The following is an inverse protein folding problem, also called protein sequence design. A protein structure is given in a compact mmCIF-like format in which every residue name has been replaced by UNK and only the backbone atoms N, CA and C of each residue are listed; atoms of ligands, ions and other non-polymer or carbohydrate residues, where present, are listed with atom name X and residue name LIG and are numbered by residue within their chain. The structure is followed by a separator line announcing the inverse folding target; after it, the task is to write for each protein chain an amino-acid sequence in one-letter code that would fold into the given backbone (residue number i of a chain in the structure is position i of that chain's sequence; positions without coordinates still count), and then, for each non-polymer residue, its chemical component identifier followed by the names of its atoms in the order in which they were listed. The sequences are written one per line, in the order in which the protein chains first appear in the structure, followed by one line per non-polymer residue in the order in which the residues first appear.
data_IF_580867914622
#
_entry.id   IF_580867914622
#
_cell.length_a   1.000
_cell.length_b   1.000
_cell.length_c   1.000
_cell.angle_alpha   90.00
_cell.angle_beta   90.00
_cell.angle_gamma   90.00
#
_symmetry.space_group_name_H-M   'P 1'
#
loop_
_entity.id
_entity.type
_entity.pdbx_description
1 polymer ?
#
# COMPACT_ATOMS: atom_id res chain seq x y z
N UNK A 1 -28.20 -12.84 -1.10
CA UNK A 1 -28.60 -11.53 -0.29
C UNK A 1 -28.51 -10.46 -0.66
N UNK A 2 -30.35 -9.86 -0.41
CA UNK A 2 -31.02 -8.84 -1.17
C UNK A 2 -29.59 -7.61 -1.35
N UNK A 3 -29.52 -7.26 -2.29
CA UNK A 3 -28.91 -5.62 -2.90
C UNK A 3 -29.90 -4.68 -2.23
N UNK A 4 -29.26 -4.16 -0.88
CA UNK A 4 -30.39 -3.29 -0.07
C UNK A 4 -30.18 -2.06 -0.88
N UNK A 5 -31.51 -1.43 -1.28
CA UNK A 5 -31.53 -0.30 -2.18
C UNK A 5 -30.59 1.04 -1.72
N UNK A 6 -29.89 1.50 -2.45
CA UNK A 6 -28.48 2.18 -1.90
C UNK A 6 -29.75 3.68 -1.80
N UNK A 7 -29.50 3.59 -0.61
CA UNK A 7 -30.01 5.46 0.01
C UNK A 7 -29.47 6.24 -0.95
N UNK A 8 -30.19 7.06 -1.67
CA UNK A 8 -29.42 8.28 -2.61
C UNK A 8 -29.03 8.83 -1.27
N UNK A 9 -28.27 9.23 -1.31
CA UNK A 9 -27.37 9.92 0.08
C UNK A 9 -27.70 11.64 -0.89
N UNK A 10 -28.10 12.80 0.38
CA UNK A 10 -28.46 13.93 -0.13
C UNK A 10 -27.02 14.75 -0.06
N UNK A 11 -26.75 15.71 -0.98
CA UNK A 11 -25.13 16.25 -0.98
C UNK A 11 -24.71 16.95 0.33
N UNK A 12 -25.65 17.33 0.82
CA UNK A 12 -25.32 17.50 2.17
C UNK A 12 -25.02 16.68 2.91
N UNK A 13 -25.45 15.57 2.71
CA UNK A 13 -24.96 14.20 4.09
C UNK A 13 -23.53 13.90 3.28
N UNK A 14 -23.19 13.97 1.88
CA UNK A 14 -22.40 13.62 1.36
C UNK A 14 -21.04 14.30 1.74
N UNK A 15 -21.51 15.86 1.59
CA UNK A 15 -20.65 16.48 2.27
C UNK A 15 -20.09 16.29 3.57
N UNK A 16 -20.88 16.39 5.16
CA UNK A 16 -20.71 16.06 6.16
C UNK A 16 -19.85 14.65 6.56
N UNK A 17 -20.14 13.87 5.65
CA UNK A 17 -19.30 12.82 5.33
C UNK A 17 -18.06 12.96 4.79
N UNK A 18 -17.92 13.58 4.03
CA UNK A 18 -16.57 13.87 3.63
C UNK A 18 -15.37 15.36 4.84
N UNK A 19 -16.49 15.78 5.17
CA UNK A 19 -15.34 16.54 6.49
C UNK A 19 -14.94 15.92 7.44
N UNK A 20 -16.02 14.92 8.03
CA UNK A 20 -15.92 13.91 9.22
C UNK A 20 -14.73 13.05 8.14
N UNK A 21 -14.57 12.16 7.17
CA UNK A 21 -13.39 11.69 7.27
C UNK A 21 -12.22 12.49 6.78
N UNK A 22 -12.16 14.09 6.29
CA UNK A 22 -10.68 14.54 6.67
C UNK A 22 -10.79 15.02 8.17
N UNK A 23 -11.50 15.68 8.88
CA UNK A 23 -11.44 15.36 10.66
C UNK A 23 -10.57 14.09 11.48
N UNK A 24 -11.01 13.17 10.38
CA UNK A 24 -10.86 11.79 11.19
C UNK A 24 -9.55 11.33 10.62
N UNK A 25 -8.66 11.78 9.44
CA UNK A 25 -7.63 11.87 8.89
C UNK A 25 -6.91 12.66 9.56
N UNK A 26 -6.56 13.86 9.99
CA UNK A 26 -6.52 14.73 10.51
C UNK A 26 -5.64 14.42 11.81
N UNK A 27 -6.48 13.61 12.40
CA UNK A 27 -6.96 13.49 13.69
C UNK A 27 -5.69 12.12 13.59
N UNK A 28 -6.23 11.18 12.91
CA UNK A 28 -5.46 9.64 13.10
C UNK A 28 -3.44 10.51 12.50
N UNK A 29 -3.48 10.96 11.09
CA UNK A 29 -2.24 11.49 11.06
C UNK A 29 -1.58 12.47 12.58
N UNK A 30 -1.91 12.94 12.91
CA UNK A 30 -1.35 13.68 14.74
C UNK A 30 -1.09 12.85 15.43
N UNK A 31 -1.77 11.86 15.52
CA UNK A 31 -1.49 10.93 16.14
C UNK A 31 -0.16 10.02 16.25
N UNK A 32 -0.42 9.74 14.84
CA UNK A 32 0.89 9.21 14.19
C UNK A 32 2.17 9.92 14.44
N UNK A 33 1.69 11.02 14.27
CA UNK A 33 2.97 12.39 14.38
C UNK A 33 3.16 12.31 15.56
N UNK A 34 2.99 11.85 17.10
CA UNK A 34 3.17 12.16 18.06
C UNK A 34 4.40 11.13 18.22
N UNK A 35 4.17 10.00 17.86
CA UNK A 35 5.20 9.08 18.05
C UNK A 35 6.18 9.28 17.20
N UNK A 36 5.79 8.90 15.75
CA UNK A 36 6.61 9.50 14.47
C UNK A 36 7.49 10.45 14.17
N UNK A 37 8.56 10.51 13.85
CA UNK A 37 9.14 11.85 13.58
C UNK A 37 9.31 11.81 12.52
N UNK A 38 9.69 13.04 11.18
CA UNK A 38 10.66 12.84 10.17
C UNK A 38 10.04 12.57 9.04
N UNK A 39 8.62 11.58 9.35
CA UNK A 39 8.05 10.72 8.19
C UNK A 39 6.75 11.00 7.68
N UNK A 40 6.65 12.31 7.98
CA UNK A 40 5.15 12.96 7.41
C UNK A 40 4.65 12.32 5.66
N UNK A 41 5.46 12.12 4.45
CA UNK A 41 4.94 11.24 3.52
C UNK A 41 4.94 10.08 3.62
N UNK A 42 5.82 9.06 4.27
CA UNK A 42 5.28 8.07 4.95
C UNK A 42 4.09 7.73 5.09
N UNK A 43 3.75 8.55 6.15
CA UNK A 43 2.68 8.21 7.14
C UNK A 43 1.98 8.74 5.92
N UNK A 44 1.22 10.11 5.11
CA UNK A 44 0.81 10.13 4.76
C UNK A 44 0.53 8.95 3.11
N UNK A 45 0.96 8.57 2.87
CA UNK A 45 1.27 7.22 2.10
C UNK A 45 0.96 5.81 2.24
N UNK A 46 1.14 5.43 3.78
CA UNK A 46 0.54 4.66 4.36
C UNK A 46 -1.31 4.63 5.17
N UNK A 47 -1.65 5.97 4.99
CA UNK A 47 -2.50 6.41 5.44
C UNK A 47 -3.34 6.44 4.49
N UNK A 48 -3.18 7.02 3.07
CA UNK A 48 -3.69 6.97 1.46
C UNK A 48 -3.84 5.65 1.27
N UNK A 49 -3.39 4.36 1.46
CA UNK A 49 -2.99 3.59 1.14
C UNK A 49 -4.40 2.63 2.21
N UNK A 50 -4.21 3.27 3.37
CA UNK A 50 -5.42 2.23 4.30
C UNK A 50 -6.81 2.29 3.49
N UNK A 51 -7.13 3.91 3.22
CA UNK A 51 -8.74 4.45 3.02
C UNK A 51 -8.22 4.36 1.35
N UNK A 52 -7.78 3.71 0.47
CA UNK A 52 -7.49 3.50 -0.80
C UNK A 52 -8.35 1.56 -0.96
N UNK A 53 -7.76 1.12 0.61
CA UNK A 53 -7.77 -0.48 0.43
C UNK A 53 -6.49 -1.07 -0.15
N UNK A 54 -5.70 -0.58 -0.04
CA UNK A 54 -4.14 -0.76 -0.78
C UNK A 54 -3.35 -1.78 0.14
N UNK A 55 -2.51 -1.96 -0.24
CA UNK A 55 -1.25 -2.40 0.85
C UNK A 55 0.13 -2.33 0.20
N UNK A 56 0.94 -1.45 1.18
CA UNK A 56 2.06 -1.14 1.08
C UNK A 56 3.44 -1.89 1.05
N UNK A 57 4.60 -1.57 0.52
CA UNK A 57 5.77 -1.56 0.56
C UNK A 57 6.69 -0.70 1.07
N UNK A 58 7.56 -1.13 2.21
CA UNK A 58 8.00 -0.26 2.43
C UNK A 58 9.61 -0.28 2.92
N UNK A 59 10.37 0.07 1.66
CA UNK A 59 11.72 -0.16 1.21
C UNK A 59 12.20 1.13 2.08
N UNK A 60 13.77 0.34 2.78
CA UNK A 60 14.52 1.00 3.01
C UNK A 60 15.54 0.47 4.24
N UNK A 61 16.49 1.10 4.75
CA UNK A 61 18.04 0.38 5.93
C UNK A 61 17.12 0.00 7.25
N UNK A 62 17.64 -0.92 8.17
CA UNK A 62 17.05 -0.91 8.96
C UNK A 62 17.23 0.31 10.07
N UNK A 63 16.51 0.39 10.95
CA UNK A 63 16.40 1.26 11.95
C UNK A 63 15.11 2.50 11.95
N UNK A 64 14.65 2.93 10.95
CA UNK A 64 13.64 3.67 10.17
C UNK A 64 12.93 3.49 10.98
N UNK A 65 12.54 3.50 11.74
CA UNK A 65 10.96 3.07 12.35
C UNK A 65 9.97 2.54 11.73
N UNK A 66 9.99 1.97 10.97
CA UNK A 66 9.05 0.99 9.95
C UNK A 66 8.63 0.28 11.27
N UNK A 67 8.91 -0.58 11.54
CA UNK A 67 8.09 -1.61 12.46
C UNK A 67 7.18 -0.42 14.25
N UNK A 68 7.84 0.53 14.10
CA UNK A 68 6.72 1.31 15.00
C UNK A 68 5.58 2.10 14.47
N UNK A 69 6.14 2.33 13.41
CA UNK A 69 4.99 3.18 12.38
C UNK A 69 3.85 2.38 12.16
N UNK A 70 3.95 0.85 12.24
CA UNK A 70 2.79 -0.07 12.00
C UNK A 70 2.39 -0.68 13.12
N UNK A 71 3.14 -0.86 14.51
CA UNK A 71 2.54 -0.57 15.86
C UNK A 71 1.54 0.89 16.23
N UNK A 72 2.34 1.87 15.71
CA UNK A 72 1.71 3.09 16.22
C UNK A 72 0.30 3.60 15.82
N UNK A 73 0.39 2.83 14.55
CA UNK A 73 -1.21 2.77 13.42
C UNK A 73 -2.12 1.68 13.76
N UNK A 74 -2.19 0.96 14.60
CA UNK A 74 -2.36 -0.58 14.71
C UNK A 74 -3.17 0.12 16.23
N UNK A 75 -2.41 1.11 17.21
CA UNK A 75 -2.80 0.94 18.38
C UNK A 75 -3.53 2.57 18.02
N UNK A 76 -3.16 3.45 16.98
CA UNK A 76 -4.23 4.49 16.84
C UNK A 76 -5.89 3.91 16.21
N UNK A 77 -5.78 2.71 15.47
CA UNK A 77 -7.19 2.24 14.86
C UNK A 77 -7.80 1.22 15.52
N UNK A 78 -7.22 0.67 16.60
CA UNK A 78 -7.87 -0.27 17.63
C UNK A 78 -8.40 -1.62 16.78
N UNK A 79 -7.06 -2.20 15.67
CA UNK A 79 -7.18 -3.26 15.14
C UNK A 79 -6.17 -4.02 15.65
N UNK A 80 -6.08 -5.34 15.58
CA UNK A 80 -5.88 -6.59 15.99
C UNK A 80 -4.59 -6.54 14.90
N UNK A 81 -3.45 -6.49 15.48
CA UNK A 81 -2.06 -6.13 14.68
C UNK A 81 -1.39 -8.02 14.61
N UNK A 82 -0.67 -7.90 14.03
CA UNK A 82 0.33 -9.02 13.97
C UNK A 82 1.41 -9.00 12.96
N UNK A 83 2.82 -9.12 13.35
CA UNK A 83 4.18 -9.15 12.90
C UNK A 83 4.65 -10.49 12.51
N UNK A 84 4.93 -10.46 10.91
CA UNK A 84 5.46 -11.77 10.79
C UNK A 84 7.40 -11.39 10.36
N UNK A 85 8.24 -12.02 10.76
CA UNK A 85 9.15 -11.90 10.46
C UNK A 85 9.70 -12.65 9.28
N UNK A 86 10.04 -12.13 8.03
CA UNK A 86 10.26 -13.17 7.24
C UNK A 86 11.97 -13.88 7.41
N UNK A 87 11.85 -14.98 6.92
CA UNK A 87 13.40 -15.90 7.32
C UNK A 87 13.29 -16.59 6.55
N UNK A 88 14.74 -17.30 6.14
CA UNK A 88 15.17 -18.53 5.34
C UNK A 88 14.20 -19.50 5.29
N UNK A 89 13.72 -19.99 6.97
CA UNK A 89 13.16 -21.17 7.98
C UNK A 89 11.74 -21.02 7.28
N UNK A 90 11.23 -19.89 7.42
CA UNK A 90 9.69 -19.67 7.62
C UNK A 90 9.24 -20.37 6.57
N UNK A 91 7.90 -20.94 6.46
CA UNK A 91 7.17 -22.01 5.73
C UNK A 91 6.08 -21.07 5.62
N UNK A 92 5.18 -21.72 4.41
CA UNK A 92 3.96 -21.00 4.16
C UNK A 92 3.10 -21.29 5.19
N UNK A 93 3.07 -22.18 5.73
CA UNK A 93 1.99 -23.01 6.94
C UNK A 93 2.28 -21.70 8.28
N UNK A 94 3.37 -21.13 8.86
CA UNK A 94 3.90 -20.34 9.24
C UNK A 94 3.10 -18.99 9.48
N UNK A 95 2.76 -18.60 8.63
CA UNK A 95 1.69 -17.35 7.85
C UNK A 95 0.21 -17.83 7.75
N UNK A 96 0.29 -18.66 7.25
CA UNK A 96 -1.66 -18.97 7.09
C UNK A 96 -2.32 -19.19 8.03
N UNK A 97 -1.72 -20.41 8.83
CA UNK A 97 -1.70 -21.29 9.64
C UNK A 97 -1.77 -22.79 9.65
N UNK A 98 -1.85 -23.92 10.25
CA UNK A 98 -2.22 -25.32 9.95
C UNK A 98 -3.00 -25.79 11.00
N UNK A 99 -3.12 -26.89 10.05
CA UNK A 99 -4.06 -28.15 11.00
C UNK A 99 -3.10 -28.80 12.21
N UNK A 100 -3.80 -28.87 13.38
CA UNK A 100 -3.10 -29.25 14.65
C UNK A 100 -4.31 -30.18 14.82
N UNK A 101 -3.42 -31.55 15.21
CA UNK A 101 -4.06 -32.48 16.07
C UNK A 101 -4.19 -32.27 17.57
N UNK A 102 -5.49 -32.08 17.66
CA UNK A 102 -5.92 -31.88 19.24
C UNK A 102 -6.84 -32.65 19.77
N UNK A 103 -6.79 -33.40 21.14
CA UNK A 103 -7.22 -34.29 21.73
C UNK A 103 -8.39 -33.50 22.34
N UNK A 104 -9.69 -34.37 22.28
CA UNK A 104 -10.90 -34.04 22.65
C UNK A 104 -10.79 -34.81 24.63
N UNK A 105 -10.45 -33.57 25.51
CA UNK A 105 -10.32 -33.85 27.24
C UNK A 105 -10.73 -34.71 27.89
N UNK A 106 -12.37 -34.73 26.79
CA UNK A 106 -14.10 -35.58 27.35
C UNK A 106 -13.95 -36.47 26.81
N UNK A 107 -13.40 -36.78 25.58
CA UNK A 107 -13.99 -38.34 25.06
C UNK A 107 -12.10 -39.04 24.48
N UNK A 108 -11.33 -38.11 24.33
CA UNK A 108 -10.05 -38.80 24.31
C UNK A 108 -9.76 -38.74 22.61
N UNK A 109 -10.85 -38.32 21.70
CA UNK A 109 -11.10 -38.44 19.85
C UNK A 109 -9.77 -37.34 19.75
N UNK A 110 -8.73 -37.89 18.85
CA UNK A 110 -8.45 -37.00 17.82
C UNK A 110 -9.41 -35.88 16.60
N UNK A 111 -9.25 -34.76 17.11
CA UNK A 111 -9.63 -33.67 15.73
C UNK A 111 -8.98 -33.19 15.44
N UNK A 112 -8.55 -32.67 14.32
CA UNK A 112 -8.43 -32.29 13.13
C UNK A 112 -8.85 -30.13 13.84
N UNK A 113 -7.76 -29.57 14.34
CA UNK A 113 -8.37 -28.22 14.36
C UNK A 113 -7.41 -27.09 13.76
N UNK A 114 -7.85 -26.11 13.30
CA UNK A 114 -7.45 -25.07 12.65
C UNK A 114 -6.66 -23.95 13.12
N UNK A 115 -5.37 -24.20 13.66
CA UNK A 115 -4.67 -23.22 13.76
C UNK A 115 -4.28 -21.79 13.23
N UNK A 116 -5.07 -20.72 13.41
CA UNK A 116 -5.04 -19.48 12.69
C UNK A 116 -3.65 -19.26 12.52
N UNK A 117 -3.22 -18.92 11.41
CA UNK A 117 -1.54 -18.08 11.30
C UNK A 117 -2.00 -16.90 12.02
N UNK A 118 -0.46 -15.88 11.85
CA UNK A 118 -0.56 -14.56 11.81
C UNK A 118 -0.98 -13.47 11.13
N UNK A 119 -1.44 -14.11 9.81
CA UNK A 119 -1.95 -13.68 8.83
C UNK A 119 -3.38 -12.96 9.01
N UNK A 120 -4.11 -13.88 10.15
CA UNK A 120 -5.65 -13.30 9.81
C UNK A 120 -5.77 -11.98 11.32
N UNK A 121 -4.75 -11.17 11.59
CA UNK A 121 -4.60 -10.10 12.06
C UNK A 121 -5.45 -9.45 10.94
N UNK A 122 -5.95 -8.02 11.22
CA UNK A 122 -6.50 -7.13 10.31
C UNK A 122 -5.24 -6.01 9.69
N UNK A 123 -4.07 -5.91 10.70
CA UNK A 123 -3.11 -5.01 10.34
C UNK A 123 -1.84 -5.80 10.20
N UNK A 124 -0.64 -6.30 9.29
CA UNK A 124 0.00 -7.55 9.59
C UNK A 124 1.46 -6.23 8.84
N UNK A 125 2.30 -6.74 9.44
CA UNK A 125 3.37 -6.31 9.10
C UNK A 125 4.23 -7.48 8.61
N UNK A 126 4.49 -7.69 7.62
CA UNK A 126 5.87 -8.22 7.16
C UNK A 126 7.00 -7.87 6.74
N UNK A 127 7.58 -8.05 7.92
CA UNK A 127 9.43 -7.72 7.81
C UNK A 127 9.80 -8.15 7.08
N UNK A 128 10.60 -7.58 6.29
CA UNK A 128 12.14 -8.13 5.32
C UNK A 128 11.45 -9.44 4.64
N UNK A 129 10.53 -8.93 3.36
CA UNK A 129 9.56 -10.18 3.23
C UNK A 129 11.00 -10.58 1.60
N UNK A 130 11.71 -10.11 1.61
CA UNK A 130 12.74 -10.88 0.82
C UNK A 130 13.68 -11.94 1.25
N UNK A 131 13.58 -12.43 2.36
CA UNK A 131 14.07 -13.02 3.07
C UNK A 131 13.95 -14.70 2.91
N UNK A 132 12.39 -14.29 3.19
CA UNK A 132 11.81 -15.95 3.34
C UNK A 132 11.72 -16.34 1.42
N UNK A 133 11.41 -17.79 1.05
CA UNK A 133 11.70 -18.55 -0.05
C UNK A 133 10.45 -17.80 -0.50
N UNK A 134 10.50 -18.16 -2.14
CA UNK A 134 9.10 -17.67 -2.82
C UNK A 134 8.21 -18.25 -2.66
N UNK A 135 7.95 -19.28 -2.05
CA UNK A 135 6.67 -20.16 -1.53
C UNK A 135 5.91 -19.54 -0.79
N UNK A 136 6.94 -18.75 0.18
CA UNK A 136 6.09 -18.55 1.81
C UNK A 136 5.81 -16.63 1.44
N UNK A 137 6.66 -16.17 0.68
CA UNK A 137 6.35 -14.93 -0.28
C UNK A 137 5.04 -15.30 -1.10
N UNK A 138 4.85 -16.19 -1.50
CA UNK A 138 3.53 -16.54 -2.45
C UNK A 138 2.33 -16.49 -1.36
N UNK A 139 2.22 -17.28 -0.45
CA UNK A 139 1.56 -17.67 0.48
C UNK A 139 0.81 -15.99 1.19
N UNK A 140 1.60 -15.33 1.72
CA UNK A 140 1.34 -13.80 1.97
C UNK A 140 0.89 -13.41 0.50
N UNK A 141 0.84 -13.20 0.08
CA UNK A 141 0.59 -12.35 -1.57
C UNK A 141 -0.57 -12.79 -2.05
N UNK A 142 -0.88 -14.25 -1.91
CA UNK A 142 -1.93 -14.75 -2.48
C UNK A 142 -3.13 -14.20 -1.37
N UNK A 143 -2.95 -14.40 -0.08
CA UNK A 143 -4.22 -13.73 1.10
C UNK A 143 -4.36 -12.28 0.67
N UNK A 144 -2.90 -11.52 0.49
CA UNK A 144 -3.15 -10.41 0.28
C UNK A 144 -4.47 -9.67 -0.90
N UNK A 145 -4.43 -10.81 -1.99
CA UNK A 145 -5.35 -10.75 -2.93
C UNK A 145 -6.35 -11.52 -2.87
N UNK A 146 -6.14 -12.43 -3.03
CA UNK A 146 -7.58 -13.05 -2.45
C UNK A 146 -8.55 -12.53 -1.19
N UNK A 147 -7.99 -12.07 -0.26
CA UNK A 147 -8.30 -11.71 0.98
C UNK A 147 -9.25 -12.85 1.85
N UNK A 148 -8.42 -14.20 1.44
CA UNK A 148 -8.85 -15.84 1.65
C UNK A 148 -7.93 -16.24 1.91
N UNK A 149 -7.90 -17.69 2.71
CA UNK A 149 -6.75 -18.37 2.77
C UNK A 149 -7.62 -19.59 3.21
N UNK A 150 -6.66 -20.86 1.71
CA UNK A 150 -7.41 -22.29 1.36
C UNK A 150 -6.44 -22.88 2.06
N UNK A 151 -6.62 -23.90 3.38
CA UNK A 151 -5.96 -24.51 4.24
C UNK A 151 -6.81 -26.19 4.41
N UNK A 152 -6.26 -27.33 3.55
CA UNK A 152 -6.64 -28.17 3.66
C UNK A 152 -8.14 -28.66 2.77
N UNK A 153 -8.13 -27.74 2.02
CA UNK A 153 -9.36 -27.59 0.94
C UNK A 153 -10.58 -26.95 1.60
N UNK A 154 -10.61 -26.44 2.95
CA UNK A 154 -11.43 -25.38 3.49
C UNK A 154 -10.72 -23.51 3.45
N UNK A 155 -11.77 -22.90 2.76
CA UNK A 155 -11.30 -21.80 2.78
C UNK A 155 -11.63 -20.58 4.11
N UNK A 156 -10.92 -19.58 4.54
CA UNK A 156 -10.91 -19.11 5.77
C UNK A 156 -10.71 -17.54 5.06
N UNK A 157 -12.24 -16.59 5.37
CA UNK A 157 -12.06 -15.36 5.40
C UNK A 157 -11.42 -14.09 6.38
N UNK A 158 -10.28 -13.34 5.54
CA UNK A 158 -10.07 -12.69 6.39
C UNK A 158 -10.81 -11.56 6.82
N UNK A 159 -10.34 -11.26 8.15
CA UNK A 159 -11.08 -10.19 8.82
C UNK A 159 -10.83 -8.93 8.18
N UNK A 160 -11.90 -7.88 7.85
CA UNK A 160 -11.95 -6.43 6.89
C UNK A 160 -11.94 -5.33 7.98
N UNK A 161 -11.05 -4.37 8.08
CA UNK A 161 -10.42 -3.95 6.87
C UNK A 161 -9.04 -5.13 7.11
N UNK A 162 -8.28 -5.67 6.04
CA UNK A 162 -7.33 -6.32 6.02
C UNK A 162 -6.09 -5.39 5.29
N UNK A 163 -4.92 -4.71 5.50
CA UNK A 163 -3.80 -4.49 5.16
C UNK A 163 -2.33 -5.10 5.48
N UNK A 164 -1.52 -4.89 4.89
CA UNK A 164 -0.03 -5.80 4.93
C UNK A 164 0.78 -4.18 4.44
N UNK A 165 1.55 -4.41 5.49
CA UNK A 165 2.43 -3.65 5.04
C UNK A 165 3.46 -4.14 5.01
N UNK A 166 4.62 -4.77 3.98
CA UNK A 166 5.82 -4.98 3.69
C UNK A 166 6.94 -4.16 3.77
N UNK A 167 8.25 -4.73 4.48
CA UNK A 167 9.10 -4.09 4.74
C UNK A 167 10.35 -4.96 3.50
N UNK A 168 11.05 -4.30 2.89
CA UNK A 168 12.45 -4.66 2.74
C UNK A 168 13.75 -3.54 2.13
N UNK A 169 14.26 -4.65 3.18
CA UNK A 169 16.28 -3.98 3.47
C UNK A 169 16.31 -4.32 2.19
N UNK A 170 16.96 -2.96 1.01
CA UNK A 170 17.89 -2.49 0.29
C UNK A 170 19.51 -3.45 0.17
N UNK A 171 19.84 -3.42 1.23
CA UNK A 171 21.46 -3.40 1.35
C UNK A 171 21.59 -4.59 1.54
N UNK A 172 20.77 -5.56 2.51
CA UNK A 172 20.90 -6.87 2.66
C UNK A 172 21.19 -7.74 1.24
N UNK A 173 22.34 -8.54 0.76
CA UNK A 173 22.39 -9.10 -0.49
C UNK A 173 22.53 -10.57 -0.14
N UNK A 174 23.16 -11.01 0.88
CA UNK A 174 22.72 -12.73 1.16
C UNK A 174 21.58 -13.02 1.59
N UNK A 175 21.23 -14.18 1.49
CA UNK A 175 19.79 -15.05 1.34
C UNK A 175 19.13 -14.11 1.35
N UNK A 176 19.05 -13.29 0.23
CA UNK A 176 17.89 -12.54 0.31
C UNK A 176 16.95 -13.29 -1.48
N UNK A 177 15.84 -13.65 -1.76
CA UNK A 177 15.04 -13.76 -3.00
C UNK A 177 14.01 -12.49 -3.26
N UNK A 178 14.86 -11.53 -4.20
CA UNK A 178 13.88 -10.40 -4.56
C UNK A 178 12.24 -11.13 -4.91
N UNK A 179 11.57 -10.14 -4.69
CA UNK A 179 9.96 -10.06 -4.97
C UNK A 179 10.19 -10.15 -6.76
N UNK A 180 9.44 -11.18 -7.40
CA UNK A 180 9.15 -10.96 -8.67
C UNK A 180 7.93 -9.96 -9.10
N UNK A 181 8.38 -8.82 -10.39
CA UNK A 181 7.87 -8.18 -10.50
C UNK A 181 5.65 -8.34 -10.96
N UNK A 182 5.80 -9.46 -10.83
CA UNK A 182 4.32 -10.03 -10.97
C UNK A 182 3.86 -9.46 -9.23
N UNK A 183 4.55 -9.90 -8.26
CA UNK A 183 4.19 -9.76 -7.02
C UNK A 183 4.61 -8.59 -6.63
N UNK A 184 5.33 -7.19 -6.69
CA UNK A 184 5.42 -6.66 -6.68
C UNK A 184 4.33 -5.60 -6.97
N UNK A 185 3.62 -5.82 -7.84
CA UNK A 185 2.25 -4.85 -8.71
C UNK A 185 1.14 -4.89 -7.71
N UNK A 186 1.26 -6.21 -7.00
CA UNK A 186 0.11 -6.01 -5.72
C UNK A 186 0.27 -5.34 -4.60
N UNK A 187 0.96 -4.92 -3.87
CA UNK A 187 1.10 -3.34 -3.69
C UNK A 187 0.51 -2.54 -4.31
N UNK A 188 -0.19 -1.57 -3.61
CA UNK A 188 -0.57 -0.37 -4.08
C UNK A 188 0.55 0.94 -4.02
N UNK A 189 1.33 0.95 -2.99
CA UNK A 189 2.32 1.91 -3.88
C UNK A 189 3.52 0.89 -2.75
N UNK A 190 5.08 1.43 -3.37
CA UNK A 190 6.20 1.52 -3.13
C UNK A 190 6.89 2.67 -2.45
N UNK A 191 7.19 2.52 -1.20
CA UNK A 191 7.71 4.08 -0.72
C UNK A 191 8.81 3.82 -0.11
N UNK A 192 9.82 4.77 -0.07
CA UNK A 192 11.10 4.64 0.64
C UNK A 192 11.26 5.65 1.65
N UNK A 193 11.82 5.10 2.13
CA UNK A 193 12.61 5.73 3.82
C UNK A 193 13.65 6.01 4.15
N UNK A 194 13.09 7.35 4.35
CA UNK A 194 14.96 7.51 4.24
C UNK A 194 15.23 7.92 5.68
N UNK A 195 16.46 8.75 5.83
CA UNK A 195 16.73 8.98 6.92
C UNK A 195 15.97 10.45 6.89
N UNK A 196 15.27 11.19 8.27
CA UNK A 196 14.81 12.54 8.53
C UNK A 196 16.35 13.38 8.14
N UNK A 197 15.92 14.51 8.74
CA UNK A 197 16.86 15.63 8.90
C UNK A 197 17.35 15.91 10.04
N UNK A 198 18.56 16.53 10.35
CA UNK A 198 18.95 16.61 11.64
C UNK A 198 18.04 17.24 12.79
N UNK A 199 17.45 17.57 12.33
CA UNK A 199 16.21 18.08 13.44
C UNK A 199 15.32 17.08 13.93
N UNK A 200 15.09 16.19 13.16
CA UNK A 200 14.19 15.33 13.01
C UNK A 200 15.03 13.97 13.94
N UNK A 201 16.45 13.40 13.51
CA UNK A 201 17.36 13.39 14.68
C UNK A 201 17.11 13.43 16.36
N UNK A 202 17.23 14.98 16.27
CA UNK A 202 17.53 15.16 17.69
C UNK A 202 15.68 15.17 18.33
N UNK A 203 14.62 15.34 17.57
CA UNK A 203 13.73 14.78 18.31
C UNK A 203 13.30 13.42 18.26
N UNK A 204 14.10 12.40 17.48
CA UNK A 204 14.19 11.37 18.01
C UNK A 204 14.77 11.15 19.27
N UNK A 205 16.16 11.53 19.27
CA UNK A 205 16.76 11.76 20.66
C UNK A 205 16.66 11.46 22.22
N UNK A 206 15.62 12.92 21.92
CA UNK A 206 14.49 13.73 23.34
C UNK A 206 13.79 12.61 23.72
N UNK A 207 12.72 12.24 22.34
CA UNK A 207 11.35 11.16 22.76
C UNK A 207 12.26 9.68 23.01
N UNK A 208 13.45 9.19 22.84
CA UNK A 208 13.53 7.75 22.73
C UNK A 208 14.56 7.77 24.17
N UNK A 209 14.98 8.61 24.71
CA UNK A 209 16.16 8.88 25.65
C UNK A 209 15.37 9.61 27.06
N UNK A 210 14.55 10.27 27.16
CA UNK A 210 13.62 10.75 27.78
C UNK A 210 13.22 9.64 28.35
N UNK A 211 12.34 10.43 29.60
CA UNK A 211 11.64 9.27 31.13
C UNK A 211 10.05 9.19 29.78
N UNK A 212 9.70 10.32 28.96
CA UNK A 212 8.22 10.01 28.79
C UNK A 212 8.21 9.09 27.04
N UNK A 213 7.86 8.11 27.18
CA UNK A 213 7.40 7.33 26.06
C UNK A 213 6.20 7.58 25.20
N UNK A 214 6.22 8.34 24.30
CA UNK A 214 4.80 9.23 23.28
C UNK A 214 3.95 7.67 23.25
N UNK A 215 2.45 8.05 23.39
CA UNK A 215 1.69 7.19 23.40
C UNK A 215 0.75 7.55 22.21
N UNK A 216 0.05 6.59 20.95
CA UNK A 216 -0.76 7.15 20.42
C UNK A 216 -2.36 6.29 20.86
N UNK A 217 -3.24 7.27 20.57
CA UNK A 217 -4.75 7.14 21.13
C UNK A 217 -5.49 6.74 20.03
N UNK A 218 -6.32 5.93 20.25
CA UNK A 218 -7.39 5.42 19.83
C UNK A 218 -8.30 6.60 18.71
N UNK A 219 -8.40 6.48 17.56
CA UNK A 219 -9.01 7.45 16.83
C UNK A 219 -10.32 7.04 15.89
N UNK A 220 -10.09 5.70 15.05
CA UNK A 220 -10.56 4.93 14.19
C UNK A 220 -11.09 3.45 14.64
N UNK A 221 -12.59 2.68 14.32
CA UNK A 221 -12.50 1.42 14.24
C UNK A 221 -12.10 0.73 12.84
N UNK A 222 -12.46 -0.52 12.86
CA UNK A 222 -12.84 -1.45 11.47
C UNK A 222 -13.68 -0.74 10.57
N UNK A 223 -14.86 -1.30 11.78
CA UNK A 223 -16.50 -0.14 10.47
C UNK A 223 -16.05 1.13 9.85
N UNK A 224 -15.52 1.85 10.91
CA UNK A 224 -15.29 3.56 10.71
C UNK A 224 -13.86 3.36 9.00
N UNK A 225 -13.49 2.57 9.43
CA UNK A 225 -12.41 2.40 8.07
C UNK A 225 -13.46 2.22 7.09
N UNK A 226 -13.94 0.99 6.70
CA UNK A 226 -14.72 0.98 5.76
C UNK A 226 -15.57 1.47 5.14
N UNK A 227 -16.35 2.52 5.92
CA UNK A 227 -17.28 3.10 5.58
C UNK A 227 -16.65 4.76 5.15
N UNK A 228 -15.14 4.62 5.47
CA UNK A 228 -14.40 5.69 4.68
C UNK A 228 -14.43 4.86 3.45
N UNK A 229 -13.50 4.13 3.38
CA UNK A 229 -13.12 3.35 1.72
C UNK A 229 -14.16 3.27 0.85
N UNK A 230 -15.83 3.33 1.67
CA UNK A 230 -17.29 3.44 0.86
C UNK A 230 -17.04 4.67 0.45
N UNK A 231 -17.47 5.61 1.36
CA UNK A 231 -16.88 7.05 0.55
C UNK A 231 -15.71 7.53 -0.43
N UNK A 232 -14.51 7.15 -0.36
CA UNK A 232 -13.30 7.27 -1.13
C UNK A 232 -13.52 6.42 -2.66
N UNK A 233 -14.33 5.58 -2.66
CA UNK A 233 -14.87 4.56 -3.84
C UNK A 233 -16.00 5.68 -4.20
N UNK A 234 -16.82 6.45 -3.84
CA UNK A 234 -17.69 7.48 -4.86
C UNK A 234 -17.29 8.74 -4.86
N UNK A 235 -16.16 9.37 -4.74
CA UNK A 235 -15.24 9.99 -5.07
C UNK A 235 -15.33 10.69 -6.80
N UNK A 236 -15.82 11.72 -7.28
CA UNK A 236 -15.92 12.25 -9.06
C UNK A 236 -14.83 11.99 -9.09
N UNK A 237 -14.63 11.37 -10.39
CA UNK A 237 -13.67 11.37 -11.60
C UNK A 237 -14.10 11.77 -12.54
N UNK A 238 -13.57 12.93 -13.13
CA UNK A 238 -14.29 13.29 -14.55
C UNK A 238 -13.61 12.45 -15.51
N UNK A 239 -13.84 12.33 -16.38
CA UNK A 239 -13.46 11.66 -17.91
C UNK A 239 -12.42 11.41 -18.25
N UNK A 240 -11.74 13.49 -18.44
CA UNK A 240 -10.72 13.41 -19.16
C UNK A 240 -9.61 13.11 -18.25
N UNK A 241 -9.63 13.54 -16.91
CA UNK A 241 -8.56 12.89 -15.44
C UNK A 241 -8.68 11.36 -15.42
N UNK A 242 -9.94 10.37 -15.74
CA UNK A 242 -9.38 8.95 -15.93
C UNK A 242 -8.73 8.86 -16.80
N UNK A 243 -8.90 9.65 -18.68
CA UNK A 243 -8.17 9.31 -19.40
C UNK A 243 -6.74 9.75 -19.29
N UNK A 244 -6.88 10.85 -18.37
CA UNK A 244 -5.13 11.13 -17.94
C UNK A 244 -4.31 10.29 -17.45
N UNK A 245 -5.37 9.49 -16.24
CA UNK A 245 -4.38 8.73 -15.27
C UNK A 245 -4.26 6.93 -16.77
N UNK A 246 -4.89 6.84 -17.12
CA UNK A 246 -5.01 5.63 -18.19
C UNK A 246 -3.47 5.84 -18.97
N UNK A 247 -3.44 7.66 -19.81
CA UNK A 247 -2.74 7.74 -20.72
C UNK A 247 -1.12 7.64 -20.39
N UNK A 248 -0.93 8.13 -18.89
CA UNK A 248 0.00 8.20 -17.87
C UNK A 248 0.75 6.80 -17.63
N UNK A 249 0.00 5.63 -18.03
CA UNK A 249 0.15 4.19 -17.39
C UNK A 249 0.48 3.74 -18.91
N UNK A 250 -0.20 4.20 -19.88
CA UNK A 250 0.37 3.64 -20.79
C UNK A 250 1.39 4.11 -21.76
N UNK A 251 1.88 5.67 -21.74
CA UNK A 251 2.49 5.76 -21.21
C UNK A 251 4.11 5.61 -21.04
N UNK A 252 3.83 4.48 -20.09
CA UNK A 252 4.97 3.12 -19.85
C UNK A 252 5.32 2.76 -20.57
N UNK A 253 4.70 2.20 -21.15
CA UNK A 253 4.66 0.61 -22.40
C UNK A 253 5.44 1.47 -23.75
N UNK A 254 6.71 0.57 -23.70
CA UNK A 254 7.82 0.62 -25.09
C UNK A 254 6.84 0.25 -26.41
N UNK A 255 7.54 0.46 -27.03
CA UNK A 255 6.43 0.37 -28.75
C UNK A 255 5.17 0.73 -28.55
N UNK A 256 4.49 1.82 -27.87
CA UNK A 256 3.17 1.93 -27.56
C UNK A 256 3.00 3.34 -28.54
N UNK A 257 1.98 3.67 -29.30
CA UNK A 257 2.23 4.91 -29.75
C UNK A 257 1.95 6.50 -28.38
N UNK A 258 1.65 6.14 -27.35
CA UNK A 258 1.30 6.66 -26.58
C UNK A 258 2.80 6.60 -25.24
N UNK A 259 3.73 5.84 -25.61
CA UNK A 259 5.20 6.07 -25.18
C UNK A 259 5.65 7.49 -25.10
N UNK A 260 6.20 7.71 -23.70
CA UNK A 260 6.47 8.83 -23.04
C UNK A 260 8.09 9.60 -24.55
N UNK A 261 7.96 10.40 -24.74
CA UNK A 261 8.80 11.14 -25.80
C UNK A 261 9.40 10.34 -26.83
N UNK A 262 8.09 9.44 -27.21
CA UNK A 262 8.14 9.12 -28.57
C UNK A 262 9.15 8.01 -29.07
N UNK A 263 9.39 7.76 -30.19
CA UNK A 263 10.59 6.64 -30.51
C UNK A 263 11.72 6.67 -29.90
N UNK A 264 12.22 7.29 -29.89
CA UNK A 264 14.00 8.11 -29.02
C UNK A 264 13.48 8.62 -27.70
N UNK A 265 12.68 8.56 -26.89
CA UNK A 265 11.48 9.00 -25.77
C UNK A 265 12.38 7.85 -24.40
N UNK A 266 12.57 8.30 -23.21
CA UNK A 266 12.99 6.73 -21.86
C UNK A 266 12.01 6.45 -22.14
N UNK A 267 11.08 6.24 -22.47
CA UNK A 267 10.17 4.77 -22.15
C UNK A 267 10.69 3.85 -23.08
N UNK A 268 10.91 4.10 -24.63
CA UNK A 268 10.96 3.10 -25.54
C UNK A 268 12.75 3.07 -25.22
N UNK A 269 13.63 3.80 -24.72
CA UNK A 269 14.96 3.58 -24.36
C UNK A 269 15.18 2.87 -23.45
N UNK A 270 14.39 3.36 -21.86
CA UNK A 270 15.17 2.86 -20.61
C UNK A 270 13.87 1.74 -20.08
N UNK A 271 12.78 1.36 -20.57
CA UNK A 271 11.79 0.81 -20.14
C UNK A 271 11.44 -0.29 -21.06
N UNK A 272 11.79 -1.39 -19.98
CA UNK A 272 11.21 -3.09 -20.41
C UNK A 272 9.99 -3.42 -20.17
N UNK A 273 9.09 -2.91 -19.20
CA UNK A 273 7.64 -3.36 -19.24
C UNK A 273 7.13 -1.90 -18.68
N UNK A 274 6.10 -1.66 -19.04
CA UNK A 274 4.96 -0.65 -18.51
C UNK A 274 4.11 -0.95 -17.66
N UNK A 275 3.92 -0.06 -16.79
CA UNK A 275 2.76 -0.57 -15.50
C UNK A 275 1.35 -1.24 -16.01
N UNK A 276 1.49 -2.20 -15.47
CA UNK A 276 -0.16 -2.68 -15.00
C UNK A 276 -1.41 -2.26 -15.44
N UNK A 277 -2.63 -2.30 -15.63
CA UNK A 277 -3.80 -1.55 -15.46
C UNK A 277 -4.03 -1.79 -13.70
N UNK A 278 -3.20 -2.10 -12.79
CA UNK A 278 -3.47 -1.75 -11.51
C UNK A 278 -2.88 -0.67 -11.04
N UNK A 279 -1.27 -0.62 -12.00
CA UNK A 279 -1.12 1.11 -11.58
C UNK A 279 -2.34 2.32 -12.07
N UNK A 280 -3.03 2.20 -12.94
CA UNK A 280 -4.16 3.16 -12.90
C UNK A 280 -5.31 3.41 -12.23
N UNK A 281 -5.61 2.07 -11.64
CA UNK A 281 -6.08 1.87 -10.30
C UNK A 281 -5.97 2.69 -8.91
N UNK A 282 -4.37 2.35 -9.00
CA UNK A 282 -3.58 2.91 -7.58
C UNK A 282 -3.59 4.20 -7.60
N UNK A 283 -3.30 4.93 -8.81
CA UNK A 283 -3.11 6.45 -9.27
C UNK A 283 -4.67 7.01 -8.59
N UNK A 284 -5.83 6.25 -9.10
CA UNK A 284 -7.40 7.31 -9.00
C UNK A 284 -7.76 7.28 -7.80
N UNK A 285 -7.68 5.96 -7.29
CA UNK A 285 -7.33 5.88 -5.67
C UNK A 285 -6.99 6.50 -4.26
N UNK A 286 -5.60 6.73 -5.09
CA UNK A 286 -4.71 7.41 -4.52
C UNK A 286 -5.25 8.91 -4.07
N UNK A 287 -5.62 9.06 -5.70
CA UNK A 287 -6.04 10.27 -5.70
C UNK A 287 -7.22 11.23 -5.13
N UNK A 288 -8.17 9.98 -4.85
CA UNK A 288 -9.85 9.99 -4.28
C UNK A 288 -9.17 10.72 -3.05
N UNK A 289 -8.03 9.59 -2.51
CA UNK A 289 -8.42 10.40 -0.87
C UNK A 289 -7.42 11.30 -0.57
N UNK A 290 -6.87 11.77 -1.65
CA UNK A 290 -5.81 12.74 -1.50
C UNK A 290 -7.51 13.88 -1.72
N UNK A 291 -8.08 14.28 -2.67
CA UNK A 291 -9.09 15.09 -2.96
C UNK A 291 -9.36 15.62 -1.91
N UNK A 292 -10.25 14.15 -0.96
CA UNK A 292 -11.05 14.39 -0.35
C UNK A 292 -10.44 14.78 1.19
N UNK A 293 -8.97 14.88 1.70
CA UNK A 293 -8.34 15.15 2.31
C UNK A 293 -8.19 16.97 2.14
N UNK A 294 -7.77 17.33 1.32
CA UNK A 294 -7.84 18.77 0.52
C UNK A 294 -9.13 19.44 0.57
N UNK A 295 -10.11 18.76 1.08
CA UNK A 295 -11.41 19.46 0.91
C UNK A 295 -12.68 19.22 -0.20
N UNK A 296 -12.17 18.64 -1.29
CA UNK A 296 -12.38 18.71 -2.45
C UNK A 296 -13.22 17.38 -2.66
N UNK A 297 -14.42 17.15 -3.42
CA UNK A 297 -14.86 16.08 -3.67
C UNK A 297 -15.09 15.51 -5.27
N UNK A 298 -13.76 15.94 -5.78
CA UNK A 298 -13.37 15.81 -6.96
C UNK A 298 -11.93 15.58 -7.16
N UNK A 299 -11.78 14.76 -8.01
CA UNK A 299 -9.74 14.36 -8.25
C UNK A 299 -9.31 15.46 -9.40
N UNK A 300 -8.74 16.18 -9.57
CA UNK A 300 -7.70 16.81 -10.75
C UNK A 300 -6.40 16.53 -11.32
N UNK A 301 -6.02 16.29 -12.46
CA UNK A 301 -4.70 16.47 -12.72
C UNK A 301 -3.54 15.78 -11.83
N UNK A 302 -3.04 17.08 -10.63
CA UNK A 302 -2.46 17.25 -9.95
C UNK A 302 -2.45 15.91 -8.69
N UNK A 303 -3.84 15.66 -8.53
CA UNK A 303 -3.68 14.61 -7.42
C UNK A 303 -3.67 13.41 -8.01
N UNK A 304 -3.16 12.91 -9.42
CA UNK A 304 -2.51 11.84 -9.93
C UNK A 304 -1.25 12.16 -9.96
N UNK A 305 -0.38 12.93 -10.41
CA UNK A 305 0.74 13.38 -10.39
C UNK A 305 1.32 13.33 -9.16
N UNK A 306 1.00 14.16 -7.82
CA UNK A 306 1.44 13.69 -6.85
C UNK A 306 1.00 12.47 -6.24
N UNK A 307 0.51 11.48 -6.52
CA UNK A 307 0.58 9.88 -5.93
C UNK A 307 1.57 8.78 -7.13
N UNK A 308 1.62 9.33 -8.69
CA UNK A 308 2.50 8.44 -9.63
C UNK A 308 3.78 8.00 -8.81
N UNK A 309 4.57 8.85 -8.76
CA UNK A 309 5.91 8.26 -8.40
C UNK A 309 5.93 6.97 -7.13
N UNK A 310 4.74 6.81 -6.17
CA UNK A 310 5.01 5.79 -5.19
C UNK A 310 4.00 5.02 -6.27
N UNK A 311 3.20 5.07 -6.90
CA UNK A 311 2.74 3.98 -7.66
C UNK A 311 3.45 3.19 -8.81
N UNK A 312 4.08 4.34 -9.61
CA UNK A 312 4.64 3.67 -10.55
C UNK A 312 5.95 3.50 -10.46
N UNK A 313 6.82 3.42 -9.61
CA UNK A 313 8.40 3.02 -9.60
C UNK A 313 8.33 1.77 -9.25
N UNK A 314 7.80 0.55 -9.35
CA UNK A 314 7.48 -0.77 -8.27
C UNK A 314 6.90 -0.84 -9.68
N UNK A 315 6.45 -1.31 -10.63
CA UNK A 315 5.49 -1.21 -12.09
C UNK A 315 6.37 -0.79 -13.38
N UNK A 316 7.32 0.13 -12.73
CA UNK A 316 7.91 -0.02 -14.59
C UNK A 316 9.04 -0.93 -14.15
N UNK A 317 9.56 -1.63 -15.25
CA UNK A 317 11.14 -2.36 -15.29
C UNK A 317 11.92 -1.77 -16.15
N UNK A 318 12.91 -1.64 -15.81
CA UNK A 318 13.93 -1.14 -16.31
C UNK A 318 14.38 -2.19 -17.45
N UNK A 319 15.38 -1.66 -18.64
CA UNK A 319 16.25 -2.76 -18.85
C UNK A 319 17.31 -2.76 -19.13
N UNK A 320 18.81 -3.50 -19.27
CA UNK A 320 19.89 -3.87 -19.01
C UNK A 320 20.41 -1.82 -19.42
N UNK A 321 20.10 -1.43 -20.22
CA UNK A 321 20.74 0.03 -20.71
C UNK A 321 20.77 1.02 -19.21
N UNK A 322 19.23 1.20 -19.02
CA UNK A 322 18.98 1.88 -17.89
C UNK A 322 19.65 1.76 -16.62
N UNK A 323 19.66 0.13 -16.57
CA UNK A 323 20.72 -0.19 -15.53
C UNK A 323 22.43 0.21 -15.41
N UNK A 324 22.86 0.01 -16.73
CA UNK A 324 24.11 0.27 -16.97
C UNK A 324 24.06 1.99 -16.96
N UNK A 325 23.13 3.17 -17.39
CA UNK A 325 23.25 3.90 -17.56
C UNK A 325 22.92 4.58 -16.15
N UNK A 326 22.47 3.57 -14.97
CA UNK A 326 22.14 3.98 -13.21
C UNK A 326 20.64 4.92 -13.53
N UNK A 327 20.00 4.88 -14.64
CA UNK A 327 18.51 5.55 -14.24
C UNK A 327 17.57 5.46 -13.17
N UNK A 328 17.49 6.02 -12.43
CA UNK A 328 16.55 7.14 -11.00
C UNK A 328 14.85 6.38 -11.94
N UNK A 329 14.39 5.14 -10.82
CA UNK A 329 13.24 5.19 -11.46
C UNK A 329 12.21 6.31 -10.88
N UNK A 330 12.45 6.84 -10.13
CA UNK A 330 11.65 8.13 -9.44
C UNK A 330 11.99 9.58 -10.48
N UNK A 331 12.93 9.72 -10.67
CA UNK A 331 13.12 10.51 -12.16
C UNK A 331 12.75 10.12 -13.52
N UNK A 332 12.88 8.95 -13.56
CA UNK A 332 12.03 8.51 -14.85
C UNK A 332 10.60 8.55 -14.80
N UNK A 333 9.98 8.17 -13.89
CA UNK A 333 8.48 8.39 -13.72
C UNK A 333 7.76 9.89 -13.69
N UNK A 334 9.03 11.05 -13.22
CA UNK A 334 8.58 12.37 -13.64
C UNK A 334 8.73 13.00 -14.98
N UNK A 335 9.88 12.18 -15.17
CA UNK A 335 9.90 12.44 -16.99
C UNK A 335 9.00 12.27 -17.57
N UNK A 336 8.68 11.23 -17.41
CA UNK A 336 7.40 10.32 -18.17
C UNK A 336 6.03 11.37 -17.90
N UNK A 337 5.54 12.03 -16.70
CA UNK A 337 4.54 12.72 -16.26
C UNK A 337 4.78 14.09 -16.83
N UNK A 338 5.74 14.68 -17.19
CA UNK A 338 6.13 16.17 -17.52
C UNK A 338 5.87 16.10 -19.59
N UNK A 339 6.49 14.78 -19.73
CA UNK A 339 5.95 14.54 -21.21
C UNK A 339 4.73 13.75 -21.50
N UNK A 340 3.79 13.81 -20.75
CA UNK A 340 2.27 12.94 -20.99
C UNK A 340 1.52 14.45 -20.87
N UNK A 341 0.94 14.44 -21.93
CA UNK A 341 -0.48 16.20 -21.63
C UNK A 341 -1.45 15.67 -20.69
N UNK A 342 -2.10 16.78 -20.01
CA UNK A 342 -2.87 16.75 -19.48
C UNK A 342 -3.90 16.89 -20.29
N UNK A 343 -4.18 17.78 -21.64
CA UNK A 343 -5.28 17.99 -22.17
C UNK A 343 -5.79 16.54 -23.36
N UNK A 344 -7.01 16.66 -23.42
CA UNK A 344 -7.00 15.55 -24.21
C UNK A 344 -7.02 15.62 -25.32
N UNK A 345 -5.89 13.93 -25.59
CA UNK A 345 -5.32 13.82 -27.03
C UNK A 345 -6.20 12.62 -27.87
N UNK A 346 -6.62 13.20 -28.69
CA UNK A 346 -7.81 12.76 -29.93
C UNK A 346 -7.45 11.04 -30.10
N UNK A 347 -7.80 10.42 -29.04
CA UNK A 347 -8.25 8.62 -29.54
C UNK A 347 -8.27 8.30 -30.49
N UNK A 348 -7.44 8.66 -31.46
CA UNK A 348 -8.24 7.71 -33.15
C UNK A 348 -7.68 5.86 -32.64
N UNK A 349 -9.00 5.59 -32.67
CA UNK A 349 -9.70 4.10 -32.26
C UNK A 349 -8.80 3.00 -33.71
#
# INVERSE_FOLDING_TARGET
MAINPATVETPAEVRARCEAFRETYGRLKQEVGKVMVGQGEVIDAVLTSLFAGGNVLLEGVPGLGKTLLVRTLADALQLPFSRIQFTPDLMPADVIGTNIVSEDPETGRRRFEFQRGPIFAQIVLADEINRATPKTQSALLEAMQERSVTVSGTTYRLAQPFIVLATQNPIEQEGTYPLPEAQLDRFMFKVNVGYGELGDLITILDRTTGQATPHADACLDGPGILSSQELIRGVVVAPHVKQYAARLVMATHPGGSLAAGGSSGPTNRYIRCGSSPRGAQALVLGAKVRAVTEGRYHIGYKDIQDIAVMTLRHRILLNFEAEADRVDTDHLVKQIMELVPTEPVGVTA
#
